data_IF_435280320212
#
_entry.id   IF_435280320212
#
_cell.length_a   1.000
_cell.length_b   1.000
_cell.length_c   1.000
_cell.angle_alpha   90.00
_cell.angle_beta   90.00
_cell.angle_gamma   90.00
#
_symmetry.space_group_name_H-M   'P 1'
#
loop_
_entity.id
_entity.type
_entity.pdbx_description
1 polymer ?
#
# COMPACT_ATOMS: atom_id res chain seq x y z
N UNK A 1 16.82 -3.98 9.97
CA UNK A 1 17.62 -3.06 9.52
C UNK A 1 19.30 -2.55 10.31
N UNK A 2 18.77 -2.28 11.18
CA UNK A 2 19.53 -1.50 12.61
C UNK A 2 20.72 -2.72 12.43
N UNK A 3 20.65 -4.30 12.44
CA UNK A 3 21.59 -5.12 12.74
C UNK A 3 22.45 -5.17 11.45
N UNK A 4 22.11 -4.86 10.06
CA UNK A 4 22.69 -5.57 8.87
C UNK A 4 23.27 -4.08 8.22
N UNK A 5 24.73 -4.06 8.36
CA UNK A 5 25.21 -3.25 7.85
C UNK A 5 25.05 -3.31 6.06
N UNK A 6 25.13 -2.28 5.15
CA UNK A 6 25.58 -1.90 3.64
C UNK A 6 24.09 -2.96 2.95
N UNK A 7 23.16 -2.83 3.44
CA UNK A 7 21.91 -3.09 2.83
C UNK A 7 21.60 -2.59 1.68
N UNK A 8 21.09 -3.44 0.90
CA UNK A 8 21.14 -2.70 -0.98
C UNK A 8 19.97 -1.93 -0.93
N UNK A 9 20.25 -0.61 -1.49
CA UNK A 9 19.20 0.19 -2.03
C UNK A 9 18.31 -0.61 -3.07
N UNK A 10 17.08 -0.36 -2.71
CA UNK A 10 16.03 -1.01 -3.89
C UNK A 10 15.59 -0.11 -4.59
N UNK A 11 16.17 -0.11 -6.10
CA UNK A 11 15.05 0.79 -7.20
C UNK A 11 14.36 0.03 -7.42
N UNK A 12 12.64 1.31 -7.17
CA UNK A 12 10.93 0.73 -7.38
C UNK A 12 10.89 1.02 -8.96
N UNK A 13 11.58 -0.03 -9.89
CA UNK A 13 11.12 0.16 -11.28
C UNK A 13 10.22 -1.03 -11.75
N UNK A 14 9.17 -1.41 -11.38
CA UNK A 14 8.44 -2.49 -11.47
C UNK A 14 6.98 -1.72 -12.05
N UNK A 15 6.46 -2.55 -13.09
CA UNK A 15 5.16 -2.10 -13.54
C UNK A 15 3.69 -2.25 -12.67
N UNK A 16 4.31 -2.87 -11.44
CA UNK A 16 2.89 -3.04 -10.69
C UNK A 16 3.67 -2.95 -9.01
N UNK A 17 2.69 -3.14 -8.33
CA UNK A 17 2.69 -3.02 -6.34
C UNK A 17 3.06 -4.80 -6.72
N UNK A 18 3.44 -5.30 -7.12
CA UNK A 18 3.76 -6.59 -6.78
C UNK A 18 4.78 -7.04 -7.03
N UNK A 19 5.51 -6.64 -8.49
CA UNK A 19 7.06 -6.35 -8.98
C UNK A 19 7.65 -5.74 -8.19
N UNK A 20 7.33 -4.27 -7.68
CA UNK A 20 8.08 -3.96 -6.73
C UNK A 20 8.07 -4.72 -4.89
N UNK A 21 7.18 -5.30 -4.83
CA UNK A 21 6.94 -5.81 -3.28
C UNK A 21 7.97 -7.03 -3.08
N UNK A 22 7.79 -7.79 -4.57
CA UNK A 22 8.84 -9.14 -5.02
C UNK A 22 9.78 -8.71 -5.44
N UNK A 23 10.20 -7.33 -5.51
CA UNK A 23 11.99 -7.10 -6.30
C UNK A 23 12.76 -6.51 -4.57
N UNK A 24 11.72 -5.93 -3.65
CA UNK A 24 12.55 -5.38 -2.36
C UNK A 24 12.76 -6.71 -1.24
N UNK A 25 11.52 -7.72 -1.74
CA UNK A 25 11.72 -9.11 -0.59
C UNK A 25 12.75 -10.10 -1.15
N UNK A 26 12.81 -10.19 -2.40
CA UNK A 26 13.92 -10.80 -3.04
C UNK A 26 15.26 -10.34 -2.41
N UNK A 27 15.16 -9.00 -2.75
CA UNK A 27 16.81 -8.44 -2.74
C UNK A 27 17.26 -8.52 -1.35
N UNK A 28 16.16 -8.25 -0.39
CA UNK A 28 16.54 -8.72 0.67
C UNK A 28 16.74 -10.14 1.49
N UNK A 29 16.03 -11.07 1.11
CA UNK A 29 16.39 -12.03 1.36
C UNK A 29 17.95 -13.03 0.89
N UNK A 30 17.92 -12.21 -0.17
CA UNK A 30 19.16 -12.82 -1.26
C UNK A 30 20.36 -12.49 -0.26
N UNK A 31 20.65 -10.86 0.14
CA UNK A 31 21.48 -10.25 1.17
C UNK A 31 21.64 -10.69 2.54
N UNK A 32 20.30 -11.33 3.00
CA UNK A 32 20.77 -11.50 4.15
C UNK A 32 20.68 -13.12 4.59
N UNK A 33 20.09 -13.73 3.55
CA UNK A 33 19.93 -15.40 4.27
C UNK A 33 19.11 -15.63 4.49
N UNK A 34 18.14 -14.78 5.10
CA UNK A 34 16.77 -15.06 5.75
C UNK A 34 15.09 -14.40 4.72
N UNK A 35 14.31 -15.54 5.44
CA UNK A 35 13.22 -15.07 4.72
C UNK A 35 12.68 -13.44 4.85
N UNK A 36 12.47 -12.78 3.98
CA UNK A 36 12.05 -11.14 3.94
C UNK A 36 10.41 -10.95 3.78
N UNK A 37 9.92 -10.25 3.96
CA UNK A 37 9.09 -9.52 4.10
C UNK A 37 9.02 -8.18 3.55
N UNK A 38 8.14 -7.70 2.62
CA UNK A 38 7.76 -6.37 2.00
C UNK A 38 6.95 -5.97 1.05
N UNK A 39 6.35 -4.90 1.48
CA UNK A 39 5.18 -4.44 1.12
C UNK A 39 5.30 -3.22 -0.09
N UNK A 40 4.70 -3.14 -1.13
CA UNK A 40 4.24 -2.04 -2.06
C UNK A 40 2.82 -1.40 -2.46
N UNK A 41 3.27 0.00 -1.81
CA UNK A 41 1.37 0.25 -1.74
C UNK A 41 1.39 1.66 -2.52
N UNK A 42 0.13 2.08 -2.62
CA UNK A 42 -0.10 3.09 -3.56
C UNK A 42 -1.84 3.36 -3.88
N UNK A 43 -2.24 4.70 -4.16
CA UNK A 43 -3.88 4.65 -4.25
C UNK A 43 -3.83 4.96 -5.59
N UNK A 44 -4.97 4.49 -6.45
CA UNK A 44 -5.53 4.19 -7.87
C UNK A 44 -6.75 5.26 -7.93
N UNK A 45 -6.91 6.03 -9.06
CA UNK A 45 -7.83 7.21 -9.35
C UNK A 45 -8.23 6.07 -10.89
N UNK A 46 -9.82 5.94 -11.01
CA UNK A 46 -10.16 5.45 -12.16
C UNK A 46 -10.00 6.44 -12.89
N UNK A 47 -10.94 7.52 -12.77
CA UNK A 47 -10.71 9.22 -13.67
C UNK A 47 -9.61 9.11 -13.87
N UNK A 48 -8.29 8.79 -13.26
CA UNK A 48 -6.79 9.22 -13.98
C UNK A 48 -6.19 8.01 -14.37
N UNK A 49 -7.54 6.96 -14.74
CA UNK A 49 -6.63 5.77 -15.39
C UNK A 49 -5.85 4.96 -14.40
N UNK A 50 -5.89 5.12 -13.20
CA UNK A 50 -4.88 4.15 -11.84
C UNK A 50 -4.01 4.64 -12.07
N UNK A 51 -3.91 6.44 -11.96
CA UNK A 51 -2.25 7.10 -11.60
C UNK A 51 -3.58 7.65 -10.05
N UNK A 52 -2.41 7.78 -9.22
CA UNK A 52 -0.72 7.86 -9.10
C UNK A 52 0.01 6.82 -9.23
N UNK A 53 -0.76 5.52 -9.00
CA UNK A 53 -0.08 4.31 -8.80
C UNK A 53 0.95 3.50 -8.11
N UNK A 54 1.82 3.08 -8.77
CA UNK A 54 3.07 2.82 -8.22
C UNK A 54 3.78 3.99 -8.46
N UNK A 55 3.28 5.22 -8.36
CA UNK A 55 4.25 6.92 -8.50
C UNK A 55 4.00 7.49 -7.41
N UNK A 56 2.99 6.94 -6.22
CA UNK A 56 1.88 7.36 -5.53
C UNK A 56 2.87 8.25 -4.57
N UNK A 57 4.10 8.12 -3.98
CA UNK A 57 5.24 8.55 -3.23
C UNK A 57 5.40 9.71 -4.00
N UNK A 58 5.69 9.65 -5.35
CA UNK A 58 6.45 10.60 -6.15
C UNK A 58 5.56 11.74 -7.01
N UNK A 59 4.15 11.53 -6.95
CA UNK A 59 3.71 11.91 -7.92
C UNK A 59 3.56 13.05 -8.31
N UNK A 60 3.93 14.11 -7.38
CA UNK A 60 4.02 15.73 -7.91
C UNK A 60 5.86 15.48 -8.44
N UNK A 61 6.39 14.67 -8.53
CA UNK A 61 7.51 14.65 -8.92
C UNK A 61 8.95 14.44 -7.88
N UNK A 62 10.31 15.67 -8.33
CA UNK A 62 11.26 15.25 -7.72
C UNK A 62 11.15 15.95 -6.38
N UNK A 63 10.34 17.43 -6.26
CA UNK A 63 9.63 17.64 -4.49
C UNK A 63 8.60 17.37 -3.96
N UNK A 64 7.83 16.24 -4.78
CA UNK A 64 6.98 15.39 -3.79
C UNK A 64 7.11 15.25 -2.41
N UNK A 65 6.08 15.73 -1.52
CA UNK A 65 5.82 15.39 -0.69
C UNK A 65 3.91 15.40 -0.37
N UNK A 66 3.54 14.84 0.22
CA UNK A 66 2.16 14.13 0.60
C UNK A 66 1.08 15.53 0.18
N UNK A 67 1.47 17.37 0.54
CA UNK A 67 0.50 18.21 -0.11
C UNK A 67 0.25 17.91 -1.06
N UNK A 68 1.71 18.48 -1.63
CA UNK A 68 2.07 18.52 -3.48
C UNK A 68 0.91 17.44 -4.05
N UNK A 69 1.10 16.17 -3.54
CA UNK A 69 1.02 14.60 -4.19
C UNK A 69 -0.82 15.06 -3.85
N UNK A 70 -1.45 15.40 -2.96
CA UNK A 70 -2.57 15.87 -2.87
C UNK A 70 -3.23 16.95 -3.68
N UNK A 71 -2.15 17.94 -3.90
CA UNK A 71 -3.03 19.46 -4.45
C UNK A 71 -2.92 18.77 -6.16
N UNK A 72 -2.43 17.97 -6.40
CA UNK A 72 -1.37 17.64 -7.74
C UNK A 72 -3.37 16.68 -8.06
N UNK A 73 -3.39 15.49 -7.58
CA UNK A 73 -4.54 15.19 -7.52
C UNK A 73 -6.01 15.54 -7.74
N UNK A 74 -6.08 16.51 -6.95
CA UNK A 74 -7.25 17.42 -6.52
C UNK A 74 -7.43 18.51 -7.96
N UNK A 75 -6.43 19.28 -8.11
CA UNK A 75 -6.56 19.60 -9.86
C UNK A 75 -6.77 18.78 -10.83
N UNK A 76 -5.97 17.64 -11.10
CA UNK A 76 -6.18 16.99 -12.18
C UNK A 76 -7.91 16.39 -12.08
N UNK A 77 -8.77 16.50 -11.16
CA UNK A 77 -10.29 15.77 -10.74
C UNK A 77 -10.82 17.42 -10.47
N UNK A 78 -10.56 18.28 -10.78
CA UNK A 78 -11.12 19.73 -10.08
C UNK A 78 -12.65 20.01 -11.21
N UNK A 79 -12.50 19.81 -12.47
CA UNK A 79 -13.70 19.01 -13.24
C UNK A 79 -14.39 17.88 -13.42
N UNK A 80 -14.02 16.84 -12.28
CA UNK A 80 -14.81 15.19 -12.63
C UNK A 80 -15.78 15.39 -11.29
N UNK A 81 -16.73 15.22 -11.55
CA UNK A 81 -18.05 14.85 -10.57
C UNK A 81 -17.35 14.00 -9.50
N UNK A 82 -18.11 14.30 -8.66
CA UNK A 82 -18.05 13.24 -7.07
C UNK A 82 -18.29 11.53 -7.13
N UNK A 83 -19.37 11.26 -8.19
CA UNK A 83 -19.68 10.23 -8.43
C UNK A 83 -18.72 9.55 -9.13
N UNK A 84 -17.52 10.11 -10.18
CA UNK A 84 -16.64 9.98 -11.13
C UNK A 84 -15.39 9.68 -10.38
N UNK A 85 -15.44 9.90 -9.12
CA UNK A 85 -14.00 10.14 -8.22
C UNK A 85 -13.71 8.83 -7.56
N UNK A 86 -14.27 7.40 -8.06
CA UNK A 86 -13.65 6.35 -7.66
C UNK A 86 -12.32 6.21 -7.55
N UNK A 87 -12.18 5.87 -6.26
CA UNK A 87 -10.34 5.71 -6.11
C UNK A 87 -9.79 4.08 -5.33
N UNK A 88 -9.35 3.52 -5.24
CA UNK A 88 -8.78 2.60 -4.30
C UNK A 88 -7.59 2.44 -3.52
N UNK A 89 -7.00 2.71 -2.47
CA UNK A 89 -6.20 2.15 -1.84
C UNK A 89 -5.51 0.98 -1.99
N UNK A 90 -4.42 0.72 -2.67
CA UNK A 90 -4.16 -0.84 -2.87
C UNK A 90 -2.36 -1.51 -1.80
N UNK A 91 -2.69 -2.56 -1.50
CA UNK A 91 -1.40 -3.03 -0.65
C UNK A 91 -0.89 -4.37 -1.30
N UNK A 92 0.25 -4.60 -2.36
CA UNK A 92 1.02 -5.80 -2.08
C UNK A 92 2.21 -6.38 -1.02
N UNK A 93 1.53 -7.37 -0.21
CA UNK A 93 3.03 -7.67 0.22
C UNK A 93 3.28 -9.06 -0.29
N UNK A 94 4.89 -9.20 0.08
CA UNK A 94 5.69 -10.27 -0.60
C UNK A 94 6.17 -11.06 0.94
N UNK A 95 6.29 -12.44 1.11
CA UNK A 95 7.05 -13.22 1.74
C UNK A 95 7.90 -14.02 0.89
N UNK A 96 9.23 -13.89 1.01
CA UNK A 96 10.30 -14.09 0.17
C UNK A 96 10.68 -15.18 0.83
N UNK A 97 11.53 -16.64 0.92
CA UNK A 97 11.94 -17.37 1.44
C UNK A 97 13.46 -17.78 0.39
N UNK A 98 14.24 -17.73 1.18
CA UNK A 98 16.06 -17.98 1.05
C UNK A 98 16.23 -19.19 -0.23
N UNK A 99 14.88 -19.94 0.03
CA UNK A 99 15.03 -21.11 -0.97
C UNK A 99 14.38 -20.91 -3.03
N UNK A 100 14.33 -19.26 -2.52
CA UNK A 100 13.63 -18.68 -3.86
C UNK A 100 12.02 -19.10 -4.17
N UNK A 101 11.61 -19.73 -2.91
CA UNK A 101 10.25 -18.99 -2.97
C UNK A 101 8.97 -18.23 -2.54
N UNK A 102 8.16 -17.70 -3.01
CA UNK A 102 7.31 -16.65 -2.22
C UNK A 102 5.83 -16.43 -2.46
N UNK A 103 5.32 -16.03 -1.40
CA UNK A 103 3.97 -15.99 -1.14
C UNK A 103 3.52 -14.49 -1.31
N UNK A 104 2.20 -14.38 -2.55
CA UNK A 104 1.66 -12.82 -2.32
C UNK A 104 0.36 -12.64 -1.60
N UNK A 105 0.35 -11.46 -0.87
CA UNK A 105 -0.72 -11.26 -0.34
C UNK A 105 -1.35 -9.57 -0.95
N UNK A 106 -2.65 -9.54 -1.46
CA UNK A 106 -2.66 -8.21 -1.65
C UNK A 106 -4.05 -7.81 -0.77
N UNK A 107 -4.20 -6.19 -0.65
CA UNK A 107 -5.25 -5.52 0.04
C UNK A 107 -6.02 -4.50 -0.52
N UNK A 108 -7.83 -4.24 -0.72
CA UNK A 108 -7.67 -3.17 -1.32
C UNK A 108 -8.63 -2.60 -0.45
N UNK A 109 -8.82 -1.24 -0.60
CA UNK A 109 -9.95 -0.69 0.21
C UNK A 109 -10.33 0.59 -1.05
N UNK A 110 -11.52 0.31 -1.37
CA UNK A 110 -12.13 1.04 -2.41
C UNK A 110 -13.12 2.13 -1.31
N UNK A 111 -13.01 3.44 -2.21
CA UNK A 111 -13.59 4.80 -1.53
C UNK A 111 -13.48 5.78 -2.88
N UNK A 112 -13.86 7.53 -2.65
CA UNK A 112 -13.49 8.13 -3.36
C UNK A 112 -12.79 9.17 -3.06
N UNK A 113 -12.61 10.16 -4.07
CA UNK A 113 -11.57 11.34 -3.81
C UNK A 113 -12.17 12.59 -3.85
N UNK A 114 -12.66 12.88 -2.23
CA UNK A 114 -13.38 14.32 -2.17
C UNK A 114 -12.80 15.63 -2.81
N UNK A 115 -13.41 16.80 -2.67
CA UNK A 115 -13.27 17.96 -3.56
C UNK A 115 -12.46 19.01 -2.55
N UNK A 116 -11.97 18.42 -1.19
CA UNK A 116 -10.83 19.23 -0.49
C UNK A 116 -10.86 18.31 0.82
N UNK A 117 -9.44 18.45 0.94
CA UNK A 117 -8.73 17.96 2.66
C UNK A 117 -10.10 18.08 3.54
N UNK A 118 -9.77 16.86 4.61
CA UNK A 118 -10.33 16.83 5.43
C UNK A 118 -9.97 15.80 6.80
N UNK A 119 -9.83 16.29 7.83
CA UNK A 119 -9.33 15.63 8.93
C UNK A 119 -7.67 16.22 8.60
N UNK A 120 -7.20 15.73 9.94
CA UNK A 120 -5.65 15.82 10.13
C UNK A 120 -4.78 14.76 10.89
N UNK A 121 -5.43 13.25 10.79
CA UNK A 121 -4.65 12.35 10.90
C UNK A 121 -4.29 11.64 9.41
N UNK A 122 -3.70 10.47 10.02
CA UNK A 122 -3.16 9.79 9.15
C UNK A 122 -1.54 10.35 8.46
N UNK A 123 -1.35 10.63 6.87
CA UNK A 123 -0.21 10.59 6.54
C UNK A 123 -1.04 9.84 4.52
N UNK A 124 -0.11 10.43 3.88
CA UNK A 124 -0.45 10.39 2.46
C UNK A 124 -1.65 11.03 1.94
N UNK A 125 -2.15 10.40 0.86
CA UNK A 125 -3.56 10.43 0.45
C UNK A 125 -4.91 10.66 1.30
N UNK A 126 -4.84 10.25 2.81
CA UNK A 126 -5.50 9.77 3.82
C UNK A 126 -6.85 11.41 3.96
N UNK A 127 -6.19 12.62 3.94
CA UNK A 127 -7.05 13.43 3.90
C UNK A 127 -7.97 14.09 2.50
N UNK A 128 -7.94 13.43 1.93
CA UNK A 128 -8.68 13.59 0.58
C UNK A 128 -9.39 11.77 0.44
N UNK A 129 -8.75 11.03 0.92
CA UNK A 129 -9.59 9.46 0.44
C UNK A 129 -10.75 9.55 1.73
N UNK A 130 -12.10 9.35 1.12
CA UNK A 130 -13.07 9.47 1.39
C UNK A 130 -14.00 7.98 1.47
N UNK A 131 -14.22 7.63 2.31
CA UNK A 131 -15.07 6.29 2.83
C UNK A 131 -15.98 6.24 3.03
N UNK A 132 -17.62 6.07 2.24
CA UNK A 132 -18.65 6.02 2.45
C UNK A 132 -19.76 6.08 3.54
N UNK A 133 -18.97 4.50 3.54
CA UNK A 133 -19.64 3.74 4.87
C UNK A 133 -19.41 4.39 6.38
N UNK A 134 -18.01 4.99 6.51
CA UNK A 134 -17.89 6.10 7.85
C UNK A 134 -18.41 7.40 7.40
N UNK A 135 -18.49 8.08 5.93
CA UNK A 135 -19.23 9.92 5.68
C UNK A 135 -17.88 10.17 6.34
N UNK A 136 -16.61 10.01 5.98
CA UNK A 136 -15.39 10.71 6.82
C UNK A 136 -14.10 10.01 5.66
N UNK A 137 -13.15 11.01 5.58
CA UNK A 137 -11.81 10.82 5.16
C UNK A 137 -10.97 9.75 5.82
N UNK A 138 -9.92 9.24 5.98
CA UNK A 138 -9.43 8.58 6.26
C UNK A 138 -8.49 9.34 7.14
N UNK A 139 -8.26 10.40 6.81
CA UNK A 139 -7.75 11.22 8.06
C UNK A 139 -8.84 12.03 9.37
N UNK A 140 -9.78 11.72 9.07
CA UNK A 140 -10.49 12.01 10.33
C UNK A 140 -11.24 9.98 10.91
N UNK A 141 -11.19 9.02 10.69
CA UNK A 141 -10.76 7.92 10.73
C UNK A 141 -9.82 7.98 12.24
N UNK A 142 -10.02 7.41 13.63
CA UNK A 142 -8.86 6.99 14.47
C UNK A 142 -7.83 6.15 14.03
N UNK A 143 -6.44 6.05 14.83
CA UNK A 143 -5.63 4.90 13.87
C UNK A 143 -5.45 3.37 14.12
N UNK A 144 -6.62 3.36 15.49
CA UNK A 144 -7.28 1.70 15.34
C UNK A 144 -8.01 1.67 14.73
N UNK A 145 -9.21 2.23 13.76
CA UNK A 145 -10.11 2.19 13.16
C UNK A 145 -9.18 2.04 11.51
N UNK A 146 -8.45 2.96 10.99
CA UNK A 146 -7.88 2.75 10.56
C UNK A 146 -6.98 1.40 10.39
N UNK A 147 -6.41 1.11 11.21
CA UNK A 147 -5.79 -0.26 11.28
C UNK A 147 -6.43 -1.32 10.93
N UNK A 148 -7.68 -1.45 11.25
CA UNK A 148 -8.38 -2.89 10.91
C UNK A 148 -9.04 -3.06 9.81
N UNK A 149 -9.14 -1.70 9.13
CA UNK A 149 -9.87 -1.67 7.93
C UNK A 149 -9.07 -1.30 6.56
N UNK A 150 -7.85 -1.22 6.74
CA UNK A 150 -7.07 -0.55 5.35
C UNK A 150 -6.72 -1.58 4.56
N UNK A 151 -6.33 -1.58 3.32
CA UNK A 151 -5.30 -1.93 2.23
C UNK A 151 -4.76 -2.66 2.66
N UNK A 152 -3.59 -2.20 3.85
CA UNK A 152 -2.61 -2.93 4.47
C UNK A 152 -3.23 -3.82 5.77
N UNK A 153 -4.06 -3.19 6.57
CA UNK A 153 -4.58 -4.49 7.35
C UNK A 153 -5.47 -5.56 6.74
N UNK A 154 -5.91 -5.90 5.25
CA UNK A 154 -6.57 -6.80 4.69
C UNK A 154 -5.16 -7.68 3.94
N UNK A 155 -4.52 -6.94 3.53
CA UNK A 155 -3.22 -7.62 3.31
C UNK A 155 -2.54 -8.22 4.61
N UNK A 156 -1.83 -7.79 5.37
CA UNK A 156 -1.85 -8.25 6.47
C UNK A 156 -2.34 -9.29 7.41
N UNK A 157 -3.82 -9.40 7.51
CA UNK A 157 -4.89 -10.59 7.79
C UNK A 157 -4.43 -11.76 6.80
N UNK A 158 -4.26 -11.43 5.91
CA UNK A 158 -4.24 -12.32 4.83
C UNK A 158 -2.72 -13.54 4.53
N UNK A 159 -1.92 -12.56 4.99
CA UNK A 159 -0.56 -13.12 5.57
C UNK A 159 -0.50 -13.80 6.53
N UNK A 160 -1.22 -13.39 7.58
CA UNK A 160 -1.48 -13.88 8.99
C UNK A 160 -2.10 -15.22 8.68
N UNK A 161 -3.08 -15.29 8.21
CA UNK A 161 -4.04 -16.52 8.20
C UNK A 161 -3.47 -17.52 7.00
N UNK A 162 -2.37 -17.20 6.10
CA UNK A 162 -1.86 -18.06 5.26
C UNK A 162 -0.80 -18.85 6.51
N UNK A 163 0.38 -18.11 7.24
CA UNK A 163 1.19 -18.22 8.19
C UNK A 163 0.49 -19.61 9.08
N UNK A 164 -0.85 -18.85 9.46
CA UNK A 164 -1.71 -19.74 10.94
C UNK A 164 -1.79 -20.82 10.16
N UNK A 165 -2.29 -21.68 8.99
CA UNK A 165 -2.19 -22.69 8.60
C UNK A 165 -1.07 -23.97 8.18
N UNK A 166 0.18 -23.09 8.20
CA UNK A 166 1.10 -23.24 7.56
C UNK A 166 1.82 -24.12 9.10
N UNK A 167 1.86 -23.47 9.96
CA UNK A 167 2.01 -23.40 11.52
C UNK A 167 1.22 -24.87 11.86
N UNK A 168 -0.02 -24.24 11.39
CA UNK A 168 -0.65 -25.72 11.97
C UNK A 168 -0.61 -26.98 11.15
N UNK A 169 -0.55 -27.06 9.87
CA UNK A 169 0.20 -28.38 9.33
C UNK A 169 1.08 -28.73 9.38
N UNK A 170 2.49 -27.76 9.92
CA UNK A 170 3.47 -28.18 10.26
C UNK A 170 3.51 -29.13 11.95
N UNK A 171 2.55 -28.92 12.86
CA UNK A 171 2.23 -29.56 13.61
C UNK A 171 1.48 -31.06 13.84
N UNK A 172 0.86 -31.09 12.49
CA UNK A 172 0.40 -32.36 12.34
C UNK A 172 1.64 -33.39 11.86
N UNK A 173 2.51 -33.16 11.11
CA UNK A 173 3.28 -33.60 10.16
C UNK A 173 4.59 -34.21 11.25
N UNK A 174 4.32 -33.84 12.47
CA UNK A 174 5.22 -33.99 13.87
C UNK A 174 5.08 -35.16 15.10
#
# INVERSE_FOLDING_TARGET
MAEYDHVPEVIEDGSSFFENALKKAKTISEFTGETALADDSGLEIAALNGQPGIYSSRFAGEDADDDRNIDKVLDLLANTPLKNRTAAFRCSIVLYSPEGSYEAFEGRWDGLISEARQGSGGFGYDPIFYVPEFKKTVAQLTSQEKNRLSHRAKALFALKESLRTRLELNKRSL
#
